data_IF_018290912289
#
_entry.id   IF_018290912289
#
_cell.length_a   1.000
_cell.length_b   1.000
_cell.length_c   1.000
_cell.angle_alpha   90.00
_cell.angle_beta   90.00
_cell.angle_gamma   90.00
#
_symmetry.space_group_name_H-M   'P 1'
#
loop_
_entity.id
_entity.type
_entity.pdbx_description
1 polymer ?
#
# COMPACT_ATOMS: atom_id res chain seq x y z
N UNK A 1 13.58 5.04 -4.84
CA UNK A 1 13.82 4.13 -4.34
C UNK A 1 13.26 2.98 -5.66
N UNK A 2 14.32 2.88 -6.66
CA UNK A 2 13.61 1.65 -7.73
C UNK A 2 12.89 0.82 -7.88
N UNK A 3 11.72 0.95 -7.76
CA UNK A 3 10.24 0.42 -7.89
C UNK A 3 10.39 -0.25 -8.97
N UNK A 4 11.11 -0.62 -10.04
CA UNK A 4 11.49 -0.78 -11.01
C UNK A 4 11.81 -2.23 -11.05
N UNK A 5 12.03 -3.32 -10.55
CA UNK A 5 12.10 -4.67 -10.04
C UNK A 5 10.50 -5.09 -9.63
N UNK A 6 9.67 -4.78 -10.64
CA UNK A 6 8.75 -6.10 -10.30
C UNK A 6 7.79 -6.34 -8.87
N UNK A 7 7.91 -5.13 -8.44
CA UNK A 7 7.03 -4.82 -6.90
C UNK A 7 6.33 -3.24 -6.76
N UNK A 8 4.85 -3.71 -6.47
CA UNK A 8 4.29 -2.37 -6.44
C UNK A 8 3.90 -2.60 -4.96
N UNK A 9 4.37 -0.83 -4.51
CA UNK A 9 3.96 -0.45 -3.01
C UNK A 9 2.58 0.34 -3.29
N UNK A 10 1.97 0.10 -1.82
CA UNK A 10 0.64 0.80 -1.63
C UNK A 10 0.83 1.68 -0.21
N UNK A 11 0.25 2.25 0.04
CA UNK A 11 -0.23 3.35 1.21
C UNK A 11 -1.37 3.46 1.44
N UNK A 12 -1.42 3.09 2.58
CA UNK A 12 -3.23 3.38 3.31
C UNK A 12 -3.29 4.78 3.56
N UNK A 13 -4.68 5.41 2.51
CA UNK A 13 -4.63 6.80 3.22
C UNK A 13 -5.51 6.72 4.78
N UNK A 14 -6.06 6.09 5.51
CA UNK A 14 -6.56 5.78 6.72
C UNK A 14 -5.71 5.98 7.54
N UNK A 15 -4.23 5.56 6.97
CA UNK A 15 -3.42 4.99 8.11
C UNK A 15 -2.44 6.83 8.33
N UNK A 16 -2.41 7.31 6.72
CA UNK A 16 -1.63 8.83 6.54
C UNK A 16 -2.52 9.63 7.21
N UNK A 17 -3.83 9.33 7.10
CA UNK A 17 -4.79 10.23 8.05
C UNK A 17 -4.27 9.97 9.64
N UNK A 18 -4.79 9.06 10.00
CA UNK A 18 -4.64 8.71 11.02
C UNK A 18 -3.30 9.40 11.71
N UNK A 19 -2.13 9.59 11.33
CA UNK A 19 -1.15 9.72 11.91
C UNK A 19 -0.38 10.81 11.14
N UNK A 20 -1.13 12.31 10.87
CA UNK A 20 -1.72 13.42 10.29
C UNK A 20 -0.35 13.56 9.40
N UNK A 21 0.04 12.47 8.34
CA UNK A 21 1.17 12.21 7.24
C UNK A 21 0.54 12.88 5.80
N UNK A 22 0.93 14.13 5.52
CA UNK A 22 0.24 14.22 4.10
C UNK A 22 0.88 13.69 3.32
N UNK A 23 -0.43 13.11 2.02
CA UNK A 23 -0.13 11.86 1.13
C UNK A 23 0.70 12.55 -0.19
N UNK A 24 1.12 14.03 -0.06
CA UNK A 24 2.11 14.49 -0.92
C UNK A 24 3.90 14.49 -0.40
N UNK A 25 3.72 13.84 0.57
CA UNK A 25 4.83 13.84 1.22
C UNK A 25 5.22 12.04 1.34
N UNK A 26 4.80 11.52 0.04
CA UNK A 26 4.86 10.10 0.12
C UNK A 26 5.44 9.94 -1.10
N UNK A 27 6.43 9.21 -1.12
CA UNK A 27 7.05 9.02 -2.60
C UNK A 27 6.57 8.87 -3.83
N UNK A 28 6.19 10.05 -4.65
CA UNK A 28 5.49 9.52 -5.87
C UNK A 28 5.38 8.05 -6.23
N UNK A 29 6.56 7.06 -6.66
CA UNK A 29 6.48 5.48 -6.94
C UNK A 29 5.20 5.09 -6.20
N UNK A 30 5.38 5.39 -4.88
CA UNK A 30 4.23 4.29 -4.34
C UNK A 30 2.88 5.09 -4.24
N UNK A 31 2.06 4.11 -4.36
CA UNK A 31 0.17 4.73 -4.77
C UNK A 31 -0.38 4.23 -3.56
N UNK A 32 -1.02 5.63 -3.22
CA UNK A 32 -1.83 5.69 -2.37
C UNK A 32 -3.38 5.34 -2.12
N UNK A 33 -3.83 4.74 -1.88
CA UNK A 33 -4.71 3.44 -1.81
C UNK A 33 -5.91 3.95 -0.73
N UNK A 34 -7.19 3.87 -0.72
CA UNK A 34 -8.19 4.30 0.03
C UNK A 34 -8.05 3.20 1.50
N UNK A 35 -7.93 2.34 1.57
CA UNK A 35 -7.54 1.30 2.72
C UNK A 35 -7.16 0.00 2.16
N UNK A 36 -5.38 0.35 2.61
CA UNK A 36 -4.83 -1.68 1.94
C UNK A 36 -5.59 -2.61 2.62
N UNK A 37 -6.23 -3.03 3.82
CA UNK A 37 -6.87 -4.02 4.10
C UNK A 37 -7.86 -4.78 3.24
N UNK A 38 -8.42 -3.51 2.13
CA UNK A 38 -9.49 -4.00 1.19
C UNK A 38 -8.46 -4.42 -0.02
N UNK A 39 -7.35 -3.75 -0.31
CA UNK A 39 -6.54 -4.29 -1.54
C UNK A 39 -5.86 -5.49 -1.25
N UNK A 40 -5.34 -5.82 0.02
CA UNK A 40 -5.13 -7.03 0.42
C UNK A 40 -6.07 -7.96 0.73
N UNK A 41 -7.44 -7.79 0.88
CA UNK A 41 -8.25 -8.68 1.08
C UNK A 41 -8.88 -9.01 -0.89
N UNK A 42 -8.14 -8.40 -2.14
CA UNK A 42 -9.04 -8.66 -3.38
C UNK A 42 -7.40 -8.92 -3.47
N UNK A 43 -6.35 -8.51 -3.11
CA UNK A 43 -5.21 -9.83 -3.52
C UNK A 43 -5.46 -11.30 -3.28
N UNK A 44 -5.88 -11.28 -2.24
CA UNK A 44 -6.31 -13.18 -1.57
C UNK A 44 -6.87 -13.85 -2.18
N UNK A 45 -8.16 -12.01 -2.66
CA UNK A 45 -9.29 -13.16 -3.43
C UNK A 45 -8.88 -13.46 -4.71
N UNK A 46 -7.55 -13.19 -5.71
CA UNK A 46 -7.39 -13.60 -6.63
C UNK A 46 -6.18 -14.73 -6.37
N UNK A 47 -6.13 -14.71 -5.43
CA UNK A 47 -4.86 -16.25 -5.46
C UNK A 47 -3.65 -15.96 -5.02
N UNK A 48 -3.18 -14.33 -4.48
CA UNK A 48 -2.06 -14.12 -4.30
C UNK A 48 -1.93 -14.29 -2.25
N UNK A 49 -0.40 -15.50 -2.38
CA UNK A 49 -0.06 -15.45 -0.76
C UNK A 49 -0.12 -14.12 0.10
N UNK A 50 -0.87 -14.56 1.24
CA UNK A 50 -0.52 -13.54 2.29
C UNK A 50 1.08 -13.59 3.04
N UNK A 51 2.14 -12.93 3.33
CA UNK A 51 2.61 -12.82 3.79
C UNK A 51 2.72 -12.12 5.13
N UNK A 52 2.79 -12.26 6.34
CA UNK A 52 2.59 -11.51 6.96
C UNK A 52 4.11 -11.12 7.87
N UNK A 53 4.03 -10.09 8.04
CA UNK A 53 5.46 -9.34 8.79
C UNK A 53 4.41 -8.51 9.85
N UNK A 54 4.98 -9.59 10.90
CA UNK A 54 5.08 -8.84 12.36
C UNK A 54 6.45 -8.31 13.32
#
# INVERSE_FOLDING_TARGET
MDTKKGLEFEQCSVATGFLKIKNESIYPEIQVVGNSWISLAGYQNKGYAYIPID
#
